data_IF_587237072828
#
_entry.id   IF_587237072828
#
_cell.length_a   1.000
_cell.length_b   1.000
_cell.length_c   1.000
_cell.angle_alpha   90.00
_cell.angle_beta   90.00
_cell.angle_gamma   90.00
#
_symmetry.space_group_name_H-M   'P 1'
#
loop_
_entity.id
_entity.type
_entity.pdbx_description
1 polymer ?
#
# COMPACT_ATOMS: atom_id res chain seq x y z
N UNK A 1 -46.34 14.45 -46.94
CA UNK A 1 -47.23 15.13 -45.58
C UNK A 1 -47.01 14.14 -44.72
N UNK A 2 -45.71 13.81 -43.56
CA UNK A 2 -46.33 13.45 -42.17
C UNK A 2 -45.22 13.55 -41.61
N UNK A 3 -45.08 13.59 -40.52
CA UNK A 3 -44.01 14.01 -39.16
C UNK A 3 -44.66 12.32 -38.17
N UNK A 4 -43.41 12.79 -37.77
CA UNK A 4 -43.47 11.26 -36.60
C UNK A 4 -41.90 11.68 -35.30
N UNK A 5 -41.95 11.64 -34.36
CA UNK A 5 -40.79 12.28 -33.61
C UNK A 5 -40.42 11.10 -33.42
N UNK A 6 -38.62 11.19 -32.34
CA UNK A 6 -37.93 9.96 -32.00
C UNK A 6 -37.42 11.05 -30.66
N UNK A 7 -37.36 11.82 -29.78
CA UNK A 7 -36.54 12.23 -28.74
C UNK A 7 -35.61 11.46 -28.21
N UNK A 8 -34.59 11.75 -28.39
CA UNK A 8 -33.75 10.35 -27.69
C UNK A 8 -33.11 10.99 -26.42
N UNK A 9 -33.52 10.43 -25.48
CA UNK A 9 -33.18 11.64 -23.95
C UNK A 9 -31.40 11.35 -23.89
N UNK A 10 -30.91 11.76 -23.72
CA UNK A 10 -29.72 11.63 -23.19
C UNK A 10 -28.88 12.09 -21.91
N UNK A 11 -28.51 11.08 -20.77
CA UNK A 11 -28.46 11.20 -19.41
C UNK A 11 -28.09 12.71 -18.76
N UNK A 12 -26.77 13.26 -19.78
CA UNK A 12 -26.36 14.87 -19.87
C UNK A 12 -27.47 15.83 -19.47
N UNK A 13 -28.12 15.46 -20.62
CA UNK A 13 -29.67 16.49 -20.79
C UNK A 13 -30.32 16.62 -18.71
N UNK A 14 -30.00 15.31 -18.17
CA UNK A 14 -31.47 14.90 -17.05
C UNK A 14 -30.04 15.59 -15.82
N UNK A 15 -28.84 15.49 -16.22
CA UNK A 15 -28.10 16.46 -15.11
C UNK A 15 -28.42 17.84 -15.04
N UNK A 16 -28.12 18.02 -16.49
CA UNK A 16 -28.51 20.10 -16.15
C UNK A 16 -29.84 20.66 -16.25
N UNK A 17 -30.92 19.84 -16.02
CA UNK A 17 -32.11 20.10 -15.74
C UNK A 17 -32.39 19.64 -14.36
N UNK A 18 -31.72 18.66 -13.44
CA UNK A 18 -31.39 19.01 -11.84
C UNK A 18 -30.65 20.26 -11.15
N UNK A 19 -29.76 20.79 -11.76
CA UNK A 19 -28.89 21.79 -11.69
C UNK A 19 -29.50 22.94 -11.77
N UNK A 20 -30.63 23.08 -12.86
CA UNK A 20 -31.30 23.82 -13.14
C UNK A 20 -32.63 24.31 -11.94
N UNK A 21 -32.94 23.19 -11.81
CA UNK A 21 -34.44 23.03 -10.65
C UNK A 21 -33.98 23.71 -9.51
N UNK A 22 -32.75 23.02 -9.04
CA UNK A 22 -32.27 23.28 -7.56
C UNK A 22 -31.75 24.93 -7.73
N UNK A 23 -31.08 25.58 -8.62
CA UNK A 23 -30.88 26.82 -8.73
C UNK A 23 -32.06 27.93 -8.45
N UNK A 24 -33.23 27.10 -9.46
CA UNK A 24 -34.74 27.54 -9.33
C UNK A 24 -35.19 27.95 -7.90
N UNK A 25 -35.24 27.00 -7.52
CA UNK A 25 -35.28 26.48 -6.33
C UNK A 25 -34.84 27.23 -4.78
N UNK A 26 -33.79 26.98 -5.05
CA UNK A 26 -32.76 28.20 -4.38
C UNK A 26 -32.85 29.91 -4.28
N UNK A 27 -33.76 29.98 -5.65
CA UNK A 27 -33.68 31.34 -5.98
C UNK A 27 -35.22 31.91 -5.58
N UNK A 28 -36.27 30.81 -5.62
CA UNK A 28 -37.49 31.09 -4.96
C UNK A 28 -37.43 31.63 -3.89
N UNK A 29 -36.98 30.19 -3.24
CA UNK A 29 -36.63 30.38 -1.17
C UNK A 29 -36.20 32.24 -0.89
N UNK A 30 -35.08 32.40 -1.78
CA UNK A 30 -33.75 33.66 -1.40
C UNK A 30 -35.43 35.14 -1.38
N UNK A 31 -36.17 34.75 -2.57
CA UNK A 31 -37.49 35.97 -2.71
C UNK A 31 -38.50 35.85 -1.90
N UNK A 32 -39.00 34.15 -1.23
CA UNK A 32 -39.81 34.09 -0.16
C UNK A 32 -38.77 34.95 1.04
N UNK A 33 -37.82 34.78 1.82
CA UNK A 33 -37.60 35.10 2.55
C UNK A 33 -37.37 36.73 2.40
N UNK A 34 -36.67 37.21 1.18
CA UNK A 34 -36.65 38.56 1.23
C UNK A 34 -38.19 39.51 1.66
N UNK A 35 -39.31 38.71 1.24
CA UNK A 35 -41.06 39.48 1.51
C UNK A 35 -40.97 39.51 2.62
N UNK A 36 -40.80 38.62 3.77
CA UNK A 36 -41.22 38.77 5.13
C UNK A 36 -40.26 39.03 6.20
N UNK A 37 -40.18 40.36 5.66
CA UNK A 37 -39.69 41.59 7.39
C UNK A 37 -41.02 42.59 7.90
N UNK A 38 -41.81 42.29 8.74
CA UNK A 38 -41.94 43.37 9.91
C UNK A 38 -41.55 43.18 11.05
N UNK A 39 -40.52 43.87 11.86
CA UNK A 39 -40.40 44.00 13.47
C UNK A 39 -41.39 44.71 13.57
N UNK A 40 -42.77 44.24 14.34
CA UNK A 40 -43.36 44.77 15.48
C UNK A 40 -43.57 43.98 16.82
N UNK A 41 -43.02 44.96 17.55
CA UNK A 41 -42.56 43.85 19.55
C UNK A 41 -44.34 44.40 19.72
N UNK A 42 -44.83 42.95 20.11
CA UNK A 42 -46.16 43.04 21.09
C UNK A 42 -45.66 42.00 22.15
N UNK A 43 -46.08 42.23 23.70
CA UNK A 43 -45.90 41.01 24.59
C UNK A 43 -47.08 40.88 25.60
N UNK A 44 -46.37 39.56 26.16
CA UNK A 44 -47.68 38.94 26.81
C UNK A 44 -48.99 38.32 26.06
N UNK A 45 -49.12 36.98 26.85
CA UNK A 45 -49.23 36.63 27.84
C UNK A 45 -49.86 34.79 27.10
N UNK A 46 -49.08 33.50 27.59
CA UNK A 46 -49.86 32.49 28.00
C UNK A 46 -50.47 31.68 27.00
N UNK A 47 -50.66 30.73 26.24
CA UNK A 47 -50.85 29.32 26.91
C UNK A 47 -50.57 28.25 26.27
N UNK A 48 -49.95 26.89 26.87
CA UNK A 48 -50.08 25.63 25.92
C UNK A 48 -48.83 25.53 25.35
N UNK A 49 -48.23 24.54 24.78
CA UNK A 49 -48.63 23.14 25.84
C UNK A 49 -46.99 22.56 25.60
N UNK A 50 -46.37 21.74 26.85
CA UNK A 50 -45.24 21.46 27.11
C UNK A 50 -45.19 19.74 26.92
N UNK A 51 -44.82 18.91 26.10
CA UNK A 51 -44.55 17.62 25.46
C UNK A 51 -43.07 17.12 25.22
N UNK A 52 -42.11 17.41 25.88
CA UNK A 52 -40.35 16.93 26.24
C UNK A 52 -40.32 15.62 27.05
N UNK A 53 -39.93 14.57 26.88
CA UNK A 53 -40.03 13.89 28.01
C UNK A 53 -39.34 14.34 29.44
N UNK A 54 -39.27 14.23 30.73
CA UNK A 54 -38.37 14.60 31.72
C UNK A 54 -37.62 13.34 32.17
N UNK A 55 -36.28 13.96 32.35
CA UNK A 55 -35.65 12.52 33.06
C UNK A 55 -35.06 13.59 34.10
N UNK A 56 -35.58 14.19 35.33
CA UNK A 56 -34.54 14.70 35.99
C UNK A 56 -34.44 13.77 37.34
N UNK A 57 -32.76 14.30 37.09
CA UNK A 57 -31.92 14.39 38.87
C UNK A 57 -32.71 13.39 39.76
N UNK A 58 -31.93 12.82 40.33
CA UNK A 58 -32.33 12.14 41.57
C UNK A 58 -30.96 11.81 42.28
N UNK A 59 -30.58 12.07 43.77
CA UNK A 59 -29.70 12.03 44.48
C UNK A 59 -29.96 12.12 46.44
N UNK A 60 -29.70 12.02 47.11
CA UNK A 60 -29.17 10.49 46.97
C UNK A 60 -30.12 10.05 48.27
N UNK A 61 -30.44 8.66 49.35
CA UNK A 61 -30.30 8.48 50.49
C UNK A 61 -29.79 6.93 50.55
N UNK A 62 -29.44 6.54 51.80
CA UNK A 62 -29.05 5.43 51.88
C UNK A 62 -29.54 4.38 52.91
N UNK A 63 -28.67 3.01 53.53
CA UNK A 63 -29.11 2.06 54.19
C UNK A 63 -30.00 1.28 53.84
N UNK A 64 -30.01 -0.30 53.82
CA UNK A 64 -29.92 -1.50 55.14
C UNK A 64 -31.15 -1.95 55.12
N UNK A 65 -31.26 -3.26 55.64
CA UNK A 65 -30.75 -4.41 56.12
C UNK A 65 -30.80 -6.09 54.97
N UNK A 66 -29.83 -6.68 54.58
CA UNK A 66 -29.59 -7.73 55.57
C UNK A 66 -30.34 -9.15 55.00
N UNK A 67 -29.50 -10.07 55.48
CA UNK A 67 -30.10 -11.70 55.38
C UNK A 67 -29.47 -12.63 53.87
N UNK A 68 -28.54 -13.58 53.88
CA UNK A 68 -28.33 -14.16 55.05
C UNK A 68 -27.94 -15.45 55.14
N UNK A 69 -26.57 -15.87 55.95
CA UNK A 69 -26.77 -17.44 56.58
C UNK A 69 -26.26 -18.82 54.92
N UNK A 70 -25.47 -19.77 55.87
CA UNK A 70 -25.12 -20.46 57.13
C UNK A 70 -24.16 -21.39 57.12
N UNK A 71 -23.02 -21.14 58.18
CA UNK A 71 -21.80 -22.30 58.75
C UNK A 71 -21.33 -23.47 58.19
N UNK A 72 -20.48 -24.00 58.40
CA UNK A 72 -20.09 -24.32 60.20
C UNK A 72 -18.80 -24.41 60.49
N UNK A 73 -17.99 -24.40 61.79
CA UNK A 73 -17.15 -24.85 62.66
C UNK A 73 -17.15 -24.38 63.76
N UNK A 74 -16.87 -25.32 64.66
CA UNK A 74 -16.97 -25.57 66.41
C UNK A 74 -16.22 -26.46 67.01
N UNK A 75 -16.07 -26.63 68.11
CA UNK A 75 -16.12 -25.66 69.65
C UNK A 75 -15.02 -24.89 69.74
N UNK A 76 -14.88 -24.28 70.80
CA UNK A 76 -14.76 -24.49 72.46
C UNK A 76 -14.28 -25.37 73.21
N UNK A 77 -13.48 -25.64 73.94
CA UNK A 77 -13.38 -24.10 75.16
C UNK A 77 -12.02 -25.25 76.09
N UNK A 78 -11.11 -23.89 77.09
CA UNK A 78 -11.94 -23.24 77.65
C UNK A 78 -10.57 -22.63 78.68
N UNK A 79 -10.78 -21.38 79.56
CA UNK A 79 -10.27 -20.85 81.01
C UNK A 79 -8.81 -20.04 81.19
N UNK A 80 -8.96 -19.36 81.70
CA UNK A 80 -8.29 -18.73 83.00
C UNK A 80 -6.07 -18.64 82.70
N UNK A 81 -6.19 -17.48 82.53
CA UNK A 81 -4.94 -16.73 83.18
C UNK A 81 -3.48 -16.76 83.30
N UNK A 82 -3.08 -15.69 83.16
CA UNK A 82 -1.62 -15.29 83.68
C UNK A 82 -0.07 -15.67 82.63
N UNK A 83 0.85 -14.81 83.04
CA UNK A 83 2.65 -14.74 82.85
C UNK A 83 3.04 -14.61 81.56
N UNK A 84 4.16 -13.91 81.37
CA UNK A 84 5.09 -13.56 80.72
C UNK A 84 6.03 -14.76 79.80
N UNK A 85 6.36 -14.33 78.64
CA UNK A 85 7.73 -13.79 78.09
C UNK A 85 7.91 -13.84 76.85
N UNK A 86 8.77 -12.32 76.67
CA UNK A 86 9.42 -12.67 75.28
C UNK A 86 9.14 -12.96 73.99
N UNK A 87 8.92 -11.84 72.77
CA UNK A 87 8.99 -12.05 70.88
C UNK A 87 8.99 -11.27 70.26
N UNK A 88 9.93 -9.77 70.39
CA UNK A 88 10.31 -9.34 69.35
C UNK A 88 9.24 -8.56 68.62
N UNK A 89 8.56 -7.29 68.73
CA UNK A 89 7.76 -7.14 67.51
C UNK A 89 8.08 -5.70 66.69
N UNK A 90 9.07 -6.14 65.61
CA UNK A 90 9.44 -4.82 64.60
C UNK A 90 9.29 -5.14 63.27
N UNK A 91 8.89 -6.44 62.79
CA UNK A 91 8.55 -6.24 61.10
C UNK A 91 7.53 -5.97 60.70
N UNK A 92 6.02 -5.68 61.29
CA UNK A 92 4.50 -5.55 61.22
C UNK A 92 4.71 -4.15 61.12
N UNK A 93 5.53 -3.46 61.38
CA UNK A 93 4.85 -1.96 61.32
C UNK A 93 5.01 -1.44 59.98
N UNK A 94 5.68 -2.18 59.01
CA UNK A 94 6.38 -1.27 57.79
C UNK A 94 5.27 -1.49 56.72
N UNK A 95 4.94 -3.19 56.63
CA UNK A 95 4.08 -3.06 55.64
C UNK A 95 2.25 -2.42 55.15
N UNK A 96 1.92 -1.97 57.01
CA UNK A 96 1.09 -1.16 57.03
C UNK A 96 1.17 -0.19 56.74
N UNK A 97 2.33 1.11 56.96
CA UNK A 97 2.79 2.32 56.31
C UNK A 97 2.57 2.70 55.14
N UNK A 98 3.32 1.68 54.05
CA UNK A 98 3.03 1.21 52.78
C UNK A 98 1.82 1.27 51.71
N UNK A 99 1.08 0.74 52.48
CA UNK A 99 -0.09 0.48 52.46
C UNK A 99 -1.28 1.72 52.30
N UNK A 100 -0.89 2.42 53.20
CA UNK A 100 -1.76 3.95 53.66
C UNK A 100 -1.01 4.89 52.41
N UNK A 101 0.14 4.97 52.52
CA UNK A 101 1.28 5.51 51.14
C UNK A 101 0.42 5.69 50.46
N UNK A 102 0.07 4.49 49.42
CA UNK A 102 -0.41 3.91 48.30
C UNK A 102 -1.95 4.27 48.40
N UNK A 103 -2.72 4.51 49.27
CA UNK A 103 -3.87 4.57 49.16
C UNK A 103 -3.97 6.14 49.29
N UNK A 104 -2.96 6.78 49.70
CA UNK A 104 -3.08 8.69 49.60
C UNK A 104 -2.73 8.61 48.57
N UNK A 105 -1.52 8.68 47.77
CA UNK A 105 -1.18 9.28 46.81
C UNK A 105 -1.98 8.25 45.28
N UNK A 106 -2.85 7.80 45.63
CA UNK A 106 -4.18 7.16 44.66
C UNK A 106 -5.44 8.12 44.93
N UNK A 107 -5.75 8.57 45.88
CA UNK A 107 -6.66 9.48 46.32
C UNK A 107 -6.64 11.00 45.70
N UNK A 108 -4.99 11.50 46.33
CA UNK A 108 -4.44 12.51 45.54
C UNK A 108 -4.66 12.92 43.74
N UNK A 109 -4.20 11.55 43.65
CA UNK A 109 -4.40 11.88 41.64
C UNK A 109 -5.61 12.12 41.14
N UNK A 110 -6.84 11.33 41.85
CA UNK A 110 -7.91 11.24 41.49
C UNK A 110 -8.41 12.94 41.65
N UNK A 111 -8.02 12.97 42.85
CA UNK A 111 -8.49 14.76 43.41
C UNK A 111 -7.94 16.15 42.07
N UNK A 112 -6.32 15.29 41.97
CA UNK A 112 -5.71 15.96 40.88
C UNK A 112 -6.12 16.34 39.55
N UNK A 113 -6.37 14.96 38.44
CA UNK A 113 -7.43 14.81 37.78
C UNK A 113 -8.60 15.53 37.69
N UNK A 114 -9.62 15.11 38.98
CA UNK A 114 -11.01 16.48 39.04
C UNK A 114 -10.58 17.64 38.99
N UNK A 115 -9.39 17.99 39.23
CA UNK A 115 -8.91 19.51 39.18
C UNK A 115 -8.36 19.96 37.85
N UNK A 116 -7.93 19.29 37.23
CA UNK A 116 -7.28 19.11 35.78
C UNK A 116 -8.67 19.16 34.96
N UNK A 117 -9.98 18.56 35.21
CA UNK A 117 -11.30 18.10 34.35
C UNK A 117 -11.98 19.85 34.66
N UNK A 118 -12.00 20.27 35.88
CA UNK A 118 -12.52 21.07 36.14
C UNK A 118 -11.72 22.40 36.00
N UNK A 119 -10.57 22.77 35.35
CA UNK A 119 -10.05 23.98 34.49
C UNK A 119 -10.29 23.64 33.19
N UNK A 120 -10.31 22.55 32.90
CA UNK A 120 -10.58 22.41 30.86
C UNK A 120 -12.16 22.38 30.49
N UNK A 121 -13.08 22.49 31.70
CA UNK A 121 -14.46 22.80 31.47
C UNK A 121 -14.47 23.83 31.66
N UNK A 122 -13.74 24.72 32.30
CA UNK A 122 -14.17 26.05 32.70
C UNK A 122 -13.57 26.86 31.51
N UNK A 123 -12.63 26.38 31.25
CA UNK A 123 -11.91 26.74 30.25
C UNK A 123 -12.76 26.83 28.21
N UNK A 124 -13.17 25.79 28.09
CA UNK A 124 -13.91 25.35 27.00
C UNK A 124 -15.25 26.11 27.28
N UNK A 125 -15.61 26.31 28.70
CA UNK A 125 -16.65 27.02 29.04
C UNK A 125 -16.98 28.75 28.37
N UNK A 126 -15.65 29.32 29.17
CA UNK A 126 -14.97 30.30 28.47
C UNK A 126 -14.96 30.68 27.30
N UNK A 127 -14.01 29.76 26.31
CA UNK A 127 -14.15 29.78 24.58
C UNK A 127 -15.56 29.50 24.39
N UNK A 128 -16.49 29.15 24.56
CA UNK A 128 -17.49 29.09 23.87
C UNK A 128 -18.89 29.85 24.72
N UNK A 129 -18.60 30.78 25.41
CA UNK A 129 -18.83 32.23 26.23
C UNK A 129 -18.69 33.26 25.00
N UNK A 130 -16.96 33.03 24.40
CA UNK A 130 -17.03 33.90 23.53
C UNK A 130 -17.35 33.79 21.97
N UNK A 131 -17.49 32.64 21.17
CA UNK A 131 -17.57 32.53 20.43
C UNK A 131 -19.20 32.75 20.31
N UNK A 132 -20.43 32.17 22.06
CA UNK A 132 -21.90 32.78 21.49
C UNK A 132 -21.97 34.35 21.65
N UNK A 133 -21.00 35.20 22.24
CA UNK A 133 -21.06 36.86 22.26
C UNK A 133 -20.35 37.29 21.33
N UNK A 134 -19.33 36.90 20.52
CA UNK A 134 -18.84 37.31 18.93
C UNK A 134 -20.71 37.09 18.10
N UNK A 135 -20.84 35.57 18.29
CA UNK A 135 -22.28 35.15 17.10
C UNK A 135 -23.35 36.53 17.63
N UNK A 136 -23.46 36.90 18.75
CA UNK A 136 -24.89 37.97 19.38
C UNK A 136 -24.07 39.07 19.23
N UNK A 137 -23.60 39.44 18.27
CA UNK A 137 -22.66 40.82 17.42
C UNK A 137 -22.71 42.03 18.63
N UNK A 138 -23.36 42.30 19.86
CA UNK A 138 -23.25 43.21 20.74
C UNK A 138 -22.40 44.42 20.88
N UNK A 139 -21.52 44.31 19.64
CA UNK A 139 -20.27 45.16 19.54
C UNK A 139 -19.78 45.89 18.35
N UNK A 140 -20.26 45.03 17.07
CA UNK A 140 -20.27 45.85 15.75
C UNK A 140 -21.00 45.72 14.16
N UNK A 141 -22.22 46.21 14.87
CA UNK A 141 -22.71 47.29 13.89
C UNK A 141 -21.74 48.41 13.64
N UNK A 142 -21.49 48.84 12.17
CA UNK A 142 -22.73 48.67 11.34
C UNK A 142 -21.93 48.61 9.27
N UNK A 143 -20.72 48.32 9.97
CA UNK A 143 -19.37 48.19 8.56
C UNK A 143 -19.08 47.10 8.08
N UNK A 144 -18.80 45.91 9.20
CA UNK A 144 -18.57 44.41 8.87
C UNK A 144 -19.25 43.28 8.00
N UNK A 145 -20.61 43.84 8.02
CA UNK A 145 -21.82 42.71 7.25
C UNK A 145 -21.23 42.16 5.90
N UNK A 146 -21.46 43.66 4.93
CA UNK A 146 -20.90 43.52 3.87
C UNK A 146 -19.35 43.18 3.26
N UNK A 147 -18.78 43.04 3.81
CA UNK A 147 -17.10 42.24 3.97
C UNK A 147 -17.05 41.42 4.16
N UNK A 148 -17.74 40.90 5.55
CA UNK A 148 -17.59 39.90 6.37
C UNK A 148 -18.62 38.19 5.25
N UNK A 149 -19.71 38.72 4.98
CA UNK A 149 -20.36 37.77 4.01
C UNK A 149 -19.75 37.53 2.49
N UNK A 150 -19.00 38.71 1.29
CA UNK A 150 -18.30 38.42 -0.05
C UNK A 150 -17.27 37.64 0.41
N UNK A 151 -16.44 37.87 1.56
CA UNK A 151 -15.10 37.34 1.83
C UNK A 151 -15.03 35.78 2.44
N UNK A 152 -16.09 35.54 3.36
CA UNK A 152 -16.12 34.27 4.10
C UNK A 152 -16.76 33.47 2.96
N UNK A 153 -17.81 33.89 2.99
CA UNK A 153 -18.88 32.59 1.96
C UNK A 153 -18.15 32.47 0.51
N UNK A 154 -17.43 33.24 -0.27
CA UNK A 154 -16.66 32.88 -1.18
C UNK A 154 -15.13 31.66 -0.07
N UNK A 155 -14.71 31.94 0.95
CA UNK A 155 -13.53 31.04 1.71
C UNK A 155 -14.67 29.72 1.94
N UNK A 156 -15.74 29.63 2.22
CA UNK A 156 -16.46 28.53 2.62
C UNK A 156 -16.93 27.75 1.38
N UNK A 157 -17.35 28.03 0.63
CA UNK A 157 -17.60 28.13 -1.28
C UNK A 157 -16.32 27.44 -1.88
N UNK A 158 -15.08 27.99 -1.89
CA UNK A 158 -13.55 27.12 -2.17
C UNK A 158 -13.31 26.25 -1.01
N UNK A 159 -13.29 26.20 -0.47
CA UNK A 159 -13.15 24.70 1.10
C UNK A 159 -13.85 23.98 0.27
N UNK A 160 -15.43 24.45 0.09
CA UNK A 160 -16.77 23.06 0.20
C UNK A 160 -16.37 22.47 -1.84
N UNK A 161 -15.60 23.34 -2.48
CA UNK A 161 -15.89 22.91 -3.83
C UNK A 161 -14.44 22.31 -3.79
N UNK A 162 -13.61 22.23 -3.00
CA UNK A 162 -12.03 21.64 -2.54
C UNK A 162 -12.30 19.88 -2.09
N UNK A 163 -13.21 20.06 -1.05
CA UNK A 163 -13.72 18.88 -0.60
C UNK A 163 -14.37 18.07 -1.55
N UNK A 164 -15.50 18.43 -2.37
CA UNK A 164 -15.98 18.08 -3.19
C UNK A 164 -15.23 17.28 -4.24
N UNK A 165 -14.42 18.11 -4.82
CA UNK A 165 -12.86 17.62 -5.78
C UNK A 165 -12.40 16.49 -5.07
N UNK A 166 -12.19 16.47 -4.04
CA UNK A 166 -11.40 15.22 -3.14
C UNK A 166 -12.39 13.99 -3.20
N UNK A 167 -13.23 13.97 -2.83
CA UNK A 167 -14.72 12.92 -2.42
C UNK A 167 -14.59 12.67 -4.09
N UNK A 168 -15.14 13.33 -5.37
CA UNK A 168 -14.60 13.11 -6.41
C UNK A 168 -13.56 12.52 -7.04
N UNK A 169 -12.44 12.58 -6.70
CA UNK A 169 -11.14 12.01 -7.09
C UNK A 169 -11.38 10.62 -6.36
N UNK A 170 -11.60 10.43 -4.94
CA UNK A 170 -11.42 9.18 -4.46
C UNK A 170 -12.68 8.49 -5.14
N UNK A 171 -13.95 8.94 -5.23
CA UNK A 171 -14.98 8.03 -6.09
C UNK A 171 -14.55 7.76 -7.26
N UNK A 172 -13.63 8.36 -8.25
CA UNK A 172 -13.21 7.81 -9.22
C UNK A 172 -12.35 7.00 -9.35
N UNK A 173 -11.49 6.81 -8.47
CA UNK A 173 -10.29 6.06 -8.38
C UNK A 173 -11.08 4.68 -7.78
N UNK A 174 -12.36 4.66 -6.66
CA UNK A 174 -12.52 3.88 -6.41
C UNK A 174 -13.47 3.30 -7.65
N UNK A 175 -14.22 3.61 -8.52
CA UNK A 175 -15.02 3.04 -9.53
C UNK A 175 -13.92 2.73 -10.94
N UNK A 176 -12.64 3.14 -10.92
CA UNK A 176 -11.85 2.27 -11.48
C UNK A 176 -11.21 1.04 -11.11
N UNK A 177 -10.93 0.99 -9.67
CA UNK A 177 -10.84 0.10 -8.91
C UNK A 177 -12.02 -1.20 -9.41
N UNK A 178 -13.48 -0.98 -8.49
CA UNK A 178 -14.21 -1.66 -8.84
C UNK A 178 -14.66 -2.17 -10.04
N UNK A 179 -14.65 -1.20 -11.49
CA UNK A 179 -14.43 -1.57 -12.66
C UNK A 179 -13.11 -2.60 -13.18
N UNK A 180 -12.25 -2.45 -12.90
CA UNK A 180 -10.94 -3.04 -12.82
C UNK A 180 -11.16 -4.66 -12.31
N UNK A 181 -12.12 -4.36 -10.95
CA UNK A 181 -12.45 -6.41 -10.48
C UNK A 181 -13.55 -6.60 -10.73
N UNK A 182 -14.24 -5.95 -11.36
CA UNK A 182 -15.57 -6.61 -12.38
C UNK A 182 -15.07 -6.81 -13.46
N UNK A 183 -14.12 -6.64 -14.23
CA UNK A 183 -13.59 -6.74 -15.84
C UNK A 183 -12.74 -8.41 -15.30
N UNK A 184 -11.61 -8.09 -14.06
CA UNK A 184 -11.16 -9.27 -13.53
C UNK A 184 -12.16 -10.34 -13.52
N UNK A 185 -13.46 -10.22 -12.58
CA UNK A 185 -14.22 -11.81 -12.05
C UNK A 185 -15.23 -11.66 -13.69
N UNK A 186 -15.77 -10.99 -14.77
CA UNK A 186 -16.09 -11.31 -15.62
C UNK A 186 -14.90 -12.37 -16.13
N UNK A 187 -13.47 -11.99 -16.65
CA UNK A 187 -12.48 -12.74 -17.08
C UNK A 187 -12.30 -14.27 -16.02
N UNK A 188 -12.81 -14.16 -15.18
CA UNK A 188 -12.67 -15.70 -14.50
C UNK A 188 -13.86 -16.18 -14.94
N UNK A 189 -15.40 -15.54 -15.27
CA UNK A 189 -16.35 -16.35 -14.81
C UNK A 189 -16.40 -16.88 -16.43
N UNK A 190 -15.38 -16.59 -17.53
CA UNK A 190 -15.53 -17.11 -18.66
C UNK A 190 -14.81 -18.19 -18.49
N UNK A 191 -13.74 -17.82 -18.05
CA UNK A 191 -12.28 -18.56 -18.06
C UNK A 191 -12.93 -20.31 -17.47
N UNK A 192 -13.96 -20.14 -16.36
CA UNK A 192 -14.45 -21.17 -15.34
C UNK A 192 -15.60 -21.64 -16.56
N UNK A 193 -16.31 -21.02 -17.49
CA UNK A 193 -17.41 -21.59 -17.89
C UNK A 193 -16.66 -22.38 -19.31
N UNK A 194 -15.51 -22.24 -20.04
CA UNK A 194 -14.76 -22.28 -20.93
C UNK A 194 -13.53 -23.61 -20.46
N UNK A 195 -13.73 -23.59 -19.57
CA UNK A 195 -13.10 -25.33 -18.88
C UNK A 195 -13.92 -26.47 -18.85
N UNK A 196 -13.81 -27.89 -20.27
CA UNK A 196 -14.49 -28.85 -19.86
C UNK A 196 -13.89 -29.46 -18.89
N UNK A 197 -14.54 -30.74 -18.73
CA UNK A 197 -14.20 -31.77 -17.52
C UNK A 197 -12.93 -32.46 -17.55
N UNK A 198 -11.84 -32.00 -17.13
CA UNK A 198 -10.77 -32.19 -17.39
C UNK A 198 -9.88 -32.79 -16.62
N UNK A 199 -10.09 -33.00 -15.64
CA UNK A 199 -9.28 -33.21 -14.40
C UNK A 199 -9.15 -35.14 -13.99
N UNK A 200 -9.98 -35.68 -14.82
CA UNK A 200 -10.27 -36.66 -14.45
C UNK A 200 -9.09 -37.84 -15.85
N UNK A 201 -8.20 -37.77 -15.73
CA UNK A 201 -6.85 -38.25 -16.38
C UNK A 201 -5.58 -38.00 -16.01
N UNK A 202 -5.00 -39.20 -15.00
CA UNK A 202 -3.56 -38.75 -14.70
C UNK A 202 -2.63 -39.95 -15.64
N UNK A 203 -1.89 -39.15 -16.89
CA UNK A 203 -1.38 -40.22 -17.91
C UNK A 203 -0.20 -39.49 -18.12
N UNK A 204 1.33 -40.62 -18.12
CA UNK A 204 2.03 -40.12 -18.44
C UNK A 204 2.66 -40.52 -19.69
N UNK A 205 3.22 -39.80 -20.51
CA UNK A 205 4.14 -39.97 -21.96
C UNK A 205 3.58 -38.81 -22.89
N UNK A 206 4.72 -37.89 -23.13
CA UNK A 206 4.90 -37.21 -23.94
C UNK A 206 5.97 -36.46 -23.92
N UNK A 207 6.89 -36.81 -24.81
CA UNK A 207 8.21 -35.94 -24.76
C UNK A 207 8.95 -36.09 -26.00
N UNK A 208 8.24 -35.01 -26.54
CA UNK A 208 9.42 -33.89 -27.65
C UNK A 208 8.80 -32.67 -27.76
N UNK A 209 9.64 -31.46 -27.72
CA UNK A 209 9.33 -30.26 -28.53
C UNK A 209 8.13 -29.75 -28.34
N UNK A 210 7.67 -29.15 -26.48
CA UNK A 210 7.02 -27.92 -26.00
C UNK A 210 8.00 -27.09 -24.61
N UNK A 211 8.14 -26.11 -25.31
CA UNK A 211 9.29 -25.43 -24.41
C UNK A 211 7.83 -24.29 -23.85
N UNK A 212 7.88 -24.95 -22.40
CA UNK A 212 7.53 -23.75 -21.09
C UNK A 212 6.31 -22.86 -21.64
N UNK A 213 5.43 -23.22 -22.12
CA UNK A 213 3.87 -22.35 -22.04
C UNK A 213 3.62 -22.48 -20.82
N UNK A 214 3.98 -21.25 -19.60
CA UNK A 214 3.18 -21.44 -18.61
C UNK A 214 2.13 -20.77 -19.46
N UNK A 215 0.90 -21.36 -19.26
CA UNK A 215 -0.32 -21.07 -19.46
C UNK A 215 -1.34 -19.91 -19.71
N UNK A 216 -1.84 -19.55 -19.84
CA UNK A 216 -2.13 -17.61 -19.45
C UNK A 216 -2.81 -17.80 -17.87
N UNK A 217 -3.81 -18.45 -18.03
CA UNK A 217 -4.18 -19.17 -16.75
C UNK A 217 -3.55 -19.34 -15.26
N UNK A 218 -2.51 -19.81 -16.06
CA UNK A 218 -1.47 -20.23 -14.43
C UNK A 218 -0.38 -18.86 -13.99
N UNK A 219 -0.91 -18.28 -15.24
CA UNK A 219 -0.30 -16.35 -14.82
C UNK A 219 -0.61 -15.74 -14.09
N UNK A 220 -1.83 -15.51 -14.52
CA UNK A 220 -3.43 -15.12 -13.93
C UNK A 220 -3.34 -15.79 -12.26
N UNK A 221 -3.06 -16.94 -11.72
CA UNK A 221 -3.05 -17.06 -11.17
C UNK A 221 -1.97 -17.19 -9.68
N UNK A 222 -0.73 -16.57 -10.51
CA UNK A 222 0.17 -16.59 -9.96
C UNK A 222 0.60 -14.70 -9.34
N UNK A 223 -0.14 -13.99 -10.55
CA UNK A 223 -0.14 -12.69 -9.98
C UNK A 223 -0.84 -12.38 -8.48
N UNK A 224 -1.95 -13.05 -8.27
CA UNK A 224 -2.67 -12.95 -7.23
C UNK A 224 -1.78 -13.16 -5.66
N UNK A 225 -0.98 -14.13 -6.17
CA UNK A 225 -0.51 -14.36 -4.76
C UNK A 225 1.21 -14.74 -5.03
N UNK A 226 1.90 -13.30 -4.18
CA UNK A 226 3.64 -13.33 -4.08
C UNK A 226 4.34 -14.55 -3.68
N UNK A 227 4.00 -15.36 -3.19
CA UNK A 227 4.13 -16.34 -2.49
C UNK A 227 4.13 -17.74 -3.84
N UNK A 228 2.98 -17.58 -4.18
CA UNK A 228 2.86 -18.83 -5.40
C UNK A 228 3.86 -18.33 -6.51
N UNK A 229 4.11 -17.01 -7.19
CA UNK A 229 5.36 -16.46 -7.41
C UNK A 229 6.29 -17.46 -7.04
N UNK A 230 6.93 -16.64 -6.46
CA UNK A 230 8.72 -17.05 -5.58
C UNK A 230 8.80 -18.76 -5.61
N UNK A 231 7.53 -19.44 -5.33
CA UNK A 231 7.63 -20.44 -5.07
C UNK A 231 7.69 -21.35 -6.30
N UNK A 232 7.01 -20.63 -7.76
CA UNK A 232 7.55 -21.53 -9.12
C UNK A 232 8.82 -20.59 -9.39
N UNK A 233 9.57 -19.31 -9.09
CA UNK A 233 10.40 -18.96 -9.70
C UNK A 233 11.40 -19.44 -8.56
N UNK A 234 11.42 -20.20 -7.11
CA UNK A 234 12.23 -21.08 -6.70
C UNK A 234 13.09 -22.46 -7.30
N UNK A 235 12.04 -22.60 -8.51
CA UNK A 235 11.44 -24.08 -8.53
C UNK A 235 13.07 -23.83 -10.19
N UNK A 236 11.95 -22.64 -11.61
CA UNK A 236 12.66 -22.09 -12.63
C UNK A 236 13.63 -21.70 -12.50
N UNK A 237 14.26 -20.81 -11.09
CA UNK A 237 15.78 -20.96 -11.38
C UNK A 237 16.68 -22.01 -11.50
N UNK A 238 16.43 -23.21 -10.47
CA UNK A 238 17.31 -24.32 -11.03
C UNK A 238 17.35 -24.48 -12.09
N UNK A 239 16.40 -24.65 -12.95
CA UNK A 239 16.55 -24.91 -14.24
C UNK A 239 17.15 -24.03 -14.91
N UNK A 240 17.16 -22.76 -14.83
CA UNK A 240 17.36 -21.45 -15.29
C UNK A 240 19.27 -21.73 -15.07
N UNK A 241 19.62 -21.98 -14.16
CA UNK A 241 20.79 -22.54 -13.55
C UNK A 241 21.51 -23.82 -14.31
N UNK A 242 20.40 -24.39 -14.79
CA UNK A 242 21.43 -25.71 -15.64
C UNK A 242 20.95 -25.46 -16.98
N UNK A 243 20.84 -24.38 -17.11
CA UNK A 243 21.20 -24.01 -18.78
C UNK A 243 21.94 -22.85 -19.04
N UNK A 244 23.08 -22.45 -18.09
CA UNK A 244 23.59 -21.37 -17.76
C UNK A 244 25.01 -21.32 -18.79
N UNK A 245 25.29 -22.31 -19.48
CA UNK A 245 26.50 -22.35 -20.73
C UNK A 245 25.76 -22.55 -21.70
N UNK A 246 24.39 -23.25 -21.69
CA UNK A 246 23.53 -23.15 -23.17
C UNK A 246 23.33 -21.82 -23.70
N UNK A 247 22.93 -21.00 -22.56
CA UNK A 247 22.46 -19.47 -22.73
C UNK A 247 23.85 -18.41 -22.74
N UNK A 248 25.00 -19.27 -22.21
CA UNK A 248 26.44 -18.18 -22.48
C UNK A 248 26.60 -18.60 -23.64
N UNK A 249 26.99 -20.13 -24.94
CA UNK A 249 26.91 -20.34 -25.78
C UNK A 249 26.44 -19.73 -27.31
N UNK A 250 24.98 -19.88 -26.78
CA UNK A 250 23.94 -19.41 -28.03
C UNK A 250 24.20 -18.08 -28.51
N UNK A 251 25.06 -17.10 -27.32
CA UNK A 251 25.33 -15.73 -27.24
C UNK A 251 26.79 -15.67 -27.92
N UNK A 252 27.66 -16.53 -27.88
CA UNK A 252 29.15 -16.56 -28.42
C UNK A 252 29.64 -15.59 -27.32
N UNK A 253 29.52 -16.03 -25.71
CA UNK A 253 29.95 -14.97 -24.97
C UNK A 253 31.56 -14.85 -24.80
N UNK A 254 31.79 -15.84 -25.03
CA UNK A 254 33.14 -16.19 -24.75
C UNK A 254 34.21 -15.96 -26.03
N UNK A 255 33.59 -15.45 -27.17
CA UNK A 255 34.56 -15.02 -28.43
C UNK A 255 34.26 -13.42 -28.37
N UNK A 256 33.19 -12.76 -27.52
CA UNK A 256 33.16 -11.49 -27.36
C UNK A 256 34.24 -10.56 -26.67
N UNK A 257 34.39 -9.72 -26.94
CA UNK A 257 35.68 -8.59 -26.58
C UNK A 257 35.09 -8.44 -25.25
N UNK A 258 35.91 -8.27 -24.09
CA UNK A 258 35.98 -7.46 -22.82
C UNK A 258 35.20 -5.87 -22.88
N UNK A 259 34.15 -5.29 -22.11
CA UNK A 259 33.86 -4.12 -22.53
C UNK A 259 32.65 -3.99 -23.69
N UNK A 260 32.05 -5.36 -24.24
CA UNK A 260 30.99 -5.12 -25.30
C UNK A 260 29.75 -5.38 -24.32
N UNK A 261 28.78 -4.81 -24.57
CA UNK A 261 27.71 -4.84 -25.12
C UNK A 261 26.65 -4.85 -25.83
N UNK A 262 25.45 -5.56 -26.35
CA UNK A 262 24.80 -5.54 -27.19
C UNK A 262 23.48 -6.02 -26.79
N UNK A 263 22.16 -5.68 -27.82
CA UNK A 263 20.95 -6.08 -27.71
C UNK A 263 20.46 -6.86 -28.55
N UNK A 264 19.83 -7.95 -28.91
CA UNK A 264 19.28 -8.15 -30.18
C UNK A 264 17.54 -8.45 -29.73
N UNK A 265 16.91 -8.26 -31.16
CA UNK A 265 15.51 -8.51 -31.07
C UNK A 265 15.71 -10.29 -31.02
N UNK A 266 15.61 -11.38 -31.02
CA UNK A 266 15.00 -12.90 -31.56
C UNK A 266 13.40 -13.05 -32.12
N UNK A 267 13.14 -14.16 -33.33
CA UNK A 267 11.81 -13.85 -33.25
C UNK A 267 11.87 -15.19 -33.50
N UNK A 268 10.50 -15.72 -33.37
CA UNK A 268 10.12 -17.21 -33.87
C UNK A 268 10.09 -17.48 -34.78
N UNK A 269 10.09 -18.68 -35.63
CA UNK A 269 9.83 -19.00 -37.11
C UNK A 269 8.55 -18.39 -38.02
N UNK A 270 7.41 -18.56 -37.04
CA UNK A 270 6.18 -18.28 -37.02
C UNK A 270 5.90 -17.25 -37.15
N UNK A 271 6.91 -16.10 -37.12
CA UNK A 271 7.16 -14.86 -36.85
C UNK A 271 6.48 -13.57 -35.65
N UNK A 272 5.88 -14.58 -34.41
CA UNK A 272 5.36 -13.58 -33.54
C UNK A 272 6.63 -13.33 -32.48
N UNK A 273 6.29 -12.44 -31.20
CA UNK A 273 7.27 -11.84 -30.54
C UNK A 273 7.93 -12.81 -29.68
N UNK A 274 9.46 -13.16 -29.89
CA UNK A 274 10.11 -13.69 -28.85
C UNK A 274 10.86 -13.17 -28.54
N UNK A 275 11.44 -12.84 -27.26
CA UNK A 275 12.39 -12.19 -26.19
C UNK A 275 13.26 -11.11 -27.00
N UNK A 276 13.25 -9.92 -26.38
CA UNK A 276 14.35 -9.32 -26.29
C UNK A 276 15.80 -9.67 -25.21
N UNK A 277 17.03 -9.72 -26.02
CA UNK A 277 18.40 -10.18 -25.22
C UNK A 277 18.78 -9.56 -25.11
N UNK A 278 19.25 -9.04 -24.00
CA UNK A 278 20.52 -8.30 -23.90
C UNK A 278 21.75 -8.60 -23.38
N UNK A 279 23.24 -8.88 -23.63
CA UNK A 279 24.09 -9.48 -23.64
C UNK A 279 25.22 -8.28 -23.07
N UNK A 280 26.13 -8.54 -22.17
CA UNK A 280 27.55 -7.97 -21.53
C UNK A 280 28.14 -8.90 -20.75
N UNK A 281 29.40 -8.37 -21.33
CA UNK A 281 30.58 -8.74 -20.82
C UNK A 281 31.72 -7.93 -20.67
N UNK A 282 32.28 -7.77 -19.09
CA UNK A 282 33.35 -6.90 -18.38
C UNK A 282 33.95 -7.89 -17.57
N UNK A 283 35.80 -6.60 -17.47
CA UNK A 283 36.80 -7.53 -16.73
C UNK A 283 36.60 -6.46 -15.27
N UNK A 284 36.80 -6.64 -14.51
CA UNK A 284 36.98 -6.29 -13.27
C UNK A 284 38.77 -6.69 -12.72
N UNK A 285 38.92 -5.24 -12.59
CA UNK A 285 40.69 -5.70 -12.12
C UNK A 285 40.92 -5.55 -10.61
N UNK A 286 39.75 -6.90 -10.17
CA UNK A 286 40.10 -6.75 -8.58
C UNK A 286 39.94 -8.17 -7.96
N UNK A 287 39.86 -8.81 -6.73
CA UNK A 287 39.80 -9.52 -6.33
C UNK A 287 38.42 -10.37 -6.50
N UNK A 288 38.64 -11.72 -6.99
CA UNK A 288 37.62 -12.93 -6.94
C UNK A 288 36.08 -12.56 -5.92
N UNK A 289 36.52 -13.35 -4.77
CA UNK A 289 35.66 -12.88 -3.64
C UNK A 289 35.02 -11.85 -3.56
N UNK A 290 36.07 -10.54 -3.50
CA UNK A 290 35.15 -9.36 -3.04
C UNK A 290 34.58 -8.78 -4.45
N UNK A 291 34.62 -9.41 -5.50
CA UNK A 291 33.98 -9.20 -6.76
C UNK A 291 32.60 -9.72 -6.61
N UNK A 292 32.19 -11.32 -6.51
CA UNK A 292 31.15 -11.97 -5.85
C UNK A 292 30.47 -11.75 -4.83
N UNK A 293 30.82 -10.85 -3.70
CA UNK A 293 30.43 -10.47 -2.66
C UNK A 293 29.73 -9.22 -3.24
N UNK A 294 30.55 -8.46 -3.69
CA UNK A 294 30.09 -7.14 -4.36
C UNK A 294 28.71 -7.14 -5.43
N UNK A 295 29.08 -8.37 -6.22
CA UNK A 295 27.75 -8.95 -6.90
C UNK A 295 26.36 -8.99 -6.25
N UNK A 296 26.85 -9.70 -5.43
CA UNK A 296 26.00 -10.57 -4.68
C UNK A 296 25.17 -9.59 -3.44
N UNK A 297 25.29 -7.77 -3.02
CA UNK A 297 25.21 -7.13 -2.44
C UNK A 297 24.23 -6.52 -3.32
N UNK A 298 24.86 -6.23 -4.73
CA UNK A 298 24.61 -5.60 -5.70
C UNK A 298 23.24 -6.09 -6.39
N UNK A 299 22.80 -7.83 -6.42
CA UNK A 299 21.70 -8.03 -6.64
C UNK A 299 20.37 -8.33 -6.16
N UNK A 300 20.83 -7.68 -4.89
CA UNK A 300 19.59 -6.95 -4.36
C UNK A 300 18.56 -5.97 -4.63
N UNK A 301 19.21 -4.96 -6.10
CA UNK A 301 19.11 -3.91 -6.17
C UNK A 301 18.99 -2.79 -5.47
N UNK A 302 20.14 -2.51 -4.84
CA UNK A 302 19.46 -1.13 -3.69
C UNK A 302 18.73 -0.24 -3.84
N UNK A 303 18.69 0.53 -5.21
CA UNK A 303 18.83 1.61 -5.78
C UNK A 303 16.76 1.64 -5.85
N UNK A 304 16.23 0.80 -6.13
CA UNK A 304 14.78 0.17 -6.03
C UNK A 304 14.18 0.07 -4.26
N UNK A 305 13.80 1.43 -4.53
CA UNK A 305 13.20 1.15 -2.85
C UNK A 305 11.75 1.85 -2.92
N UNK A 306 11.44 2.41 -3.31
CA UNK A 306 9.82 2.58 -4.24
C UNK A 306 8.73 1.57 -3.64
N UNK A 307 7.81 1.52 -2.40
CA UNK A 307 6.78 0.44 -2.08
C UNK A 307 7.79 -0.76 -2.39
N UNK A 308 9.10 -1.02 -1.64
CA UNK A 308 9.95 -1.55 -1.67
C UNK A 308 9.20 -3.16 -0.32
N UNK A 309 8.88 -4.09 -0.86
CA UNK A 309 8.74 -5.52 0.25
C UNK A 309 9.76 -6.49 -0.09
N UNK A 310 10.39 -7.11 1.14
CA UNK A 310 11.27 -8.59 1.04
C UNK A 310 9.98 -9.00 1.87
N UNK A 311 10.11 -10.49 0.73
CA UNK A 311 9.41 -11.76 1.35
C UNK A 311 10.75 -12.88 1.94
N UNK A 312 10.45 -12.98 3.44
CA UNK A 312 11.44 -13.65 4.21
C UNK A 312 11.01 -15.42 4.19
N UNK A 313 10.21 -15.29 3.89
CA UNK A 313 9.65 -17.24 3.73
C UNK A 313 10.44 -18.01 2.88
N UNK A 314 11.51 -17.85 3.07
CA UNK A 314 12.22 -18.34 1.57
C UNK A 314 13.16 -19.53 2.13
N UNK A 315 13.03 -20.62 1.41
CA UNK A 315 14.55 -21.82 1.42
C UNK A 315 15.64 -21.54 1.01
N UNK A 316 16.85 -21.62 1.81
CA UNK A 316 18.06 -21.00 1.49
C UNK A 316 18.31 -19.42 1.54
N UNK A 317 17.84 -18.87 2.43
CA UNK A 317 17.85 -17.16 2.48
C UNK A 317 19.14 -16.56 2.47
N UNK A 318 19.98 -17.39 2.96
CA UNK A 318 21.66 -17.17 2.91
C UNK A 318 22.39 -17.04 1.56
N UNK A 319 21.62 -17.59 0.23
CA UNK A 319 21.83 -17.73 -1.06
C UNK A 319 20.48 -17.02 -2.04
N UNK A 320 19.32 -16.73 -1.35
CA UNK A 320 18.22 -16.75 -2.00
C UNK A 320 17.54 -15.66 -1.63
N UNK A 321 17.27 -14.05 -2.05
CA UNK A 321 16.76 -13.30 -1.92
C UNK A 321 14.99 -13.08 -2.75
N UNK A 322 13.77 -12.77 -2.35
CA UNK A 322 12.79 -12.64 -3.09
C UNK A 322 11.93 -10.89 -2.37
N UNK A 323 11.38 -10.27 -3.37
CA UNK A 323 11.58 -9.17 -2.52
C UNK A 323 10.43 -8.38 -4.11
N UNK A 324 9.74 -7.09 -3.69
CA UNK A 324 9.00 -6.88 -4.79
C UNK A 324 9.44 -4.96 -4.68
N UNK A 325 9.34 -4.22 -5.97
CA UNK A 325 8.97 -2.90 -6.02
C UNK A 325 8.28 -2.26 -6.69
N UNK A 326 8.08 -0.98 -6.86
CA UNK A 326 7.30 0.05 -7.92
C UNK A 326 8.62 0.67 -8.56
N UNK A 327 8.52 0.90 -10.20
CA UNK A 327 9.37 1.77 -10.64
C UNK A 327 7.82 2.81 -11.18
N UNK A 328 8.79 3.98 -10.94
CA UNK A 328 7.59 4.80 -11.64
C UNK A 328 8.73 5.86 -12.42
N UNK A 329 8.10 6.17 -13.69
CA UNK A 329 8.60 7.18 -14.65
C UNK A 329 7.61 8.26 -15.06
N UNK A 330 7.93 9.57 -15.42
CA UNK A 330 7.17 10.54 -16.30
C UNK A 330 7.29 10.30 -17.78
N UNK A 331 6.21 10.23 -18.43
CA UNK A 331 6.35 10.33 -19.48
C UNK A 331 6.36 11.55 -20.35
N UNK A 332 6.58 11.49 -21.54
CA UNK A 332 7.17 12.76 -22.25
C UNK A 332 5.60 13.86 -22.58
N UNK A 333 4.70 13.76 -21.88
CA UNK A 333 3.69 14.22 -22.17
C UNK A 333 3.29 14.83 -21.03
N UNK A 334 4.24 14.35 -19.73
CA UNK A 334 3.76 14.76 -18.20
C UNK A 334 2.89 13.90 -17.09
N UNK A 335 2.65 12.70 -17.74
CA UNK A 335 2.08 11.86 -17.46
C UNK A 335 2.46 11.30 -16.50
N UNK A 336 2.12 10.33 -15.30
CA UNK A 336 3.03 9.46 -14.64
C UNK A 336 2.24 7.99 -14.62
N UNK A 337 3.62 6.89 -15.03
CA UNK A 337 3.30 5.79 -14.89
C UNK A 337 4.16 4.66 -14.20
N UNK A 338 3.33 3.72 -13.45
CA UNK A 338 4.42 2.47 -12.78
C UNK A 338 4.04 1.41 -13.54
N UNK A 339 5.41 0.57 -12.75
CA UNK A 339 5.38 -1.11 -13.38
C UNK A 339 5.71 -1.45 -11.53
N UNK A 340 4.96 -2.32 -11.38
CA UNK A 340 5.17 -3.62 -10.01
C UNK A 340 6.25 -5.00 -10.39
N UNK A 341 7.40 -4.38 -10.34
CA UNK A 341 8.42 -5.52 -10.39
C UNK A 341 8.25 -6.33 -9.09
N UNK A 342 8.45 -8.05 -8.95
CA UNK A 342 8.36 -8.79 -8.58
C UNK A 342 9.63 -9.56 -8.74
N UNK A 343 10.79 -9.49 -7.94
CA UNK A 343 11.81 -10.50 -8.10
C UNK A 343 12.54 -11.42 -7.09
N UNK A 344 12.85 -12.23 -7.73
CA UNK A 344 13.32 -13.42 -6.96
C UNK A 344 15.46 -13.63 -7.72
N UNK A 345 15.93 -13.43 -6.95
CA UNK A 345 17.66 -13.01 -7.14
C UNK A 345 17.93 -14.43 -6.51
N UNK A 346 19.12 -15.48 -6.72
CA UNK A 346 19.23 -16.79 -6.19
C UNK A 346 21.16 -17.06 -6.73
N UNK A 347 21.94 -16.61 -5.83
CA UNK A 347 23.70 -17.39 -6.38
C UNK A 347 23.48 -18.74 -6.55
N UNK A 348 24.69 -18.84 -7.24
CA UNK A 348 24.69 -20.62 -7.12
C UNK A 348 26.65 -20.16 -6.70
N UNK A 349 27.19 -21.31 -6.07
CA UNK A 349 28.71 -21.41 -5.93
C UNK A 349 29.21 -22.51 -6.55
N UNK A 350 29.96 -22.38 -7.82
CA UNK A 350 30.79 -24.08 -8.21
C UNK A 350 32.47 -23.41 -7.29
N UNK A 351 33.33 -24.41 -7.60
CA UNK A 351 34.81 -24.33 -6.98
C UNK A 351 35.15 -23.22 -8.22
N UNK A 352 35.20 -23.11 -9.25
CA UNK A 352 35.42 -22.11 -10.31
C UNK A 352 34.64 -21.01 -10.68
N UNK A 353 33.52 -20.62 -9.95
CA UNK A 353 32.78 -19.87 -10.74
C UNK A 353 31.10 -19.58 -10.21
N UNK A 354 31.11 -17.99 -9.52
CA UNK A 354 29.65 -18.00 -9.30
C UNK A 354 28.52 -17.36 -10.34
N UNK A 355 27.24 -17.57 -10.04
CA UNK A 355 26.02 -17.90 -11.14
C UNK A 355 25.44 -16.85 -10.04
N UNK A 356 25.06 -16.21 -10.96
CA UNK A 356 23.63 -15.08 -10.34
C UNK A 356 22.48 -15.10 -11.03
N UNK A 357 20.77 -15.82 -10.40
CA UNK A 357 20.41 -15.61 -11.37
C UNK A 357 18.98 -15.01 -11.62
N UNK A 358 18.77 -13.81 -11.56
CA UNK A 358 17.51 -13.46 -11.38
C UNK A 358 15.92 -13.73 -11.99
N UNK A 359 14.87 -13.78 -11.60
CA UNK A 359 13.67 -13.93 -11.98
C UNK A 359 12.66 -12.92 -11.61
N UNK A 360 12.34 -12.29 -12.82
CA UNK A 360 11.71 -11.19 -12.52
C UNK A 360 10.18 -10.91 -13.38
N UNK A 361 9.06 -10.55 -12.49
CA UNK A 361 7.53 -10.65 -12.78
C UNK A 361 7.22 -8.96 -12.67
N UNK A 362 7.03 -8.29 -13.87
CA UNK A 362 6.90 -6.92 -14.30
C UNK A 362 5.44 -6.72 -14.74
N UNK A 363 4.59 -6.29 -13.87
CA UNK A 363 3.17 -5.70 -13.51
C UNK A 363 2.82 -4.46 -14.16
N UNK A 364 2.29 -4.19 -15.13
CA UNK A 364 2.35 -2.87 -15.69
C UNK A 364 0.44 -2.50 -14.93
N UNK A 365 0.95 -1.18 -14.49
CA UNK A 365 -0.23 -0.36 -13.89
C UNK A 365 -0.79 0.82 -14.60
N UNK A 366 -2.04 1.31 -14.33
CA UNK A 366 -2.29 2.36 -14.71
C UNK A 366 -2.56 2.45 -16.28
N UNK A 367 -2.39 3.38 -17.00
CA UNK A 367 -2.39 2.68 -18.78
C UNK A 367 -1.68 1.81 -18.98
N UNK A 368 -0.75 0.88 -18.44
CA UNK A 368 -0.46 -0.47 -18.57
C UNK A 368 -0.87 -1.44 -17.96
N UNK A 369 -2.18 -1.45 -17.46
CA UNK A 369 -2.93 -2.45 -16.60
C UNK A 369 -2.80 -3.57 -17.73
N UNK A 370 -2.88 -4.60 -17.32
CA UNK A 370 -2.92 -5.71 -18.39
C UNK A 370 -2.02 -6.24 -19.23
N UNK A 371 -1.01 -4.83 -19.32
CA UNK A 371 0.50 -5.12 -20.01
C UNK A 371 1.83 -6.02 -18.92
N UNK A 372 2.35 -7.07 -19.26
CA UNK A 372 3.40 -7.46 -18.52
C UNK A 372 4.58 -8.49 -19.11
N UNK A 373 5.62 -8.16 -18.48
CA UNK A 373 7.14 -8.76 -19.07
C UNK A 373 7.66 -9.83 -18.51
N UNK A 374 7.86 -11.10 -18.56
CA UNK A 374 8.87 -11.87 -17.90
C UNK A 374 9.91 -11.41 -17.92
N UNK A 375 11.33 -11.63 -17.22
CA UNK A 375 12.79 -11.35 -17.73
C UNK A 375 13.59 -12.47 -16.80
N UNK A 376 14.33 -13.12 -17.19
CA UNK A 376 14.88 -14.49 -16.43
C UNK A 376 16.62 -13.18 -17.40
N UNK A 377 17.61 -12.86 -15.65
CA UNK A 377 18.89 -12.75 -16.19
C UNK A 377 19.65 -13.46 -15.29
N UNK A 378 20.65 -14.29 -16.03
CA UNK A 378 21.64 -14.54 -15.75
C UNK A 378 23.50 -14.00 -15.45
N UNK A 379 24.09 -14.12 -14.81
CA UNK A 379 24.94 -13.53 -14.57
C UNK A 379 26.33 -14.52 -13.99
N UNK A 380 27.17 -14.70 -14.83
CA UNK A 380 28.39 -15.70 -14.84
C UNK A 380 29.64 -14.95 -14.12
N UNK A 381 30.17 -15.44 -13.21
CA UNK A 381 31.49 -14.79 -12.53
C UNK A 381 32.82 -15.83 -12.43
N UNK A 382 34.01 -15.42 -13.32
CA UNK A 382 34.58 -16.29 -13.33
C UNK A 382 36.27 -15.72 -13.35
N UNK A 383 37.28 -16.50 -12.15
CA UNK A 383 38.53 -15.67 -11.83
C UNK A 383 39.19 -15.83 -13.58
N UNK A 384 40.31 -14.65 -14.02
CA UNK A 384 40.22 -14.26 -14.99
C UNK A 384 41.91 -13.63 -14.72
N UNK A 385 42.90 -13.70 -15.89
CA UNK A 385 44.21 -13.46 -15.88
C UNK A 385 44.48 -11.44 -15.77
N UNK A 386 44.44 -11.02 -14.43
CA UNK A 386 44.52 -9.95 -13.99
C UNK A 386 43.18 -9.18 -12.83
N UNK A 387 42.17 -10.20 -13.01
CA UNK A 387 40.99 -9.86 -11.74
C UNK A 387 39.83 -10.97 -11.99
N UNK A 388 38.67 -10.69 -12.51
CA UNK A 388 37.83 -11.47 -12.85
C UNK A 388 36.88 -10.89 -13.74
N UNK A 389 36.84 -12.06 -14.89
CA UNK A 389 35.97 -11.91 -15.51
C UNK A 389 34.02 -11.98 -15.31
N UNK A 390 33.36 -10.90 -15.79
CA UNK A 390 31.73 -11.15 -15.43
C UNK A 390 31.07 -11.15 -16.63
N UNK A 391 30.00 -12.26 -17.21
CA UNK A 391 29.60 -12.39 -18.40
C UNK A 391 28.15 -12.25 -17.83
N UNK A 392 27.17 -11.68 -18.70
CA UNK A 392 25.80 -11.07 -18.25
C UNK A 392 24.85 -11.62 -19.64
N UNK A 393 23.22 -12.01 -19.58
CA UNK A 393 22.69 -12.02 -20.43
C UNK A 393 21.19 -12.09 -19.28
N UNK A 394 20.54 -11.08 -20.25
CA UNK A 394 18.93 -11.14 -19.94
C UNK A 394 18.26 -11.60 -21.21
N UNK A 395 17.27 -12.10 -21.24
CA UNK A 395 16.21 -12.60 -21.93
C UNK A 395 14.85 -11.95 -20.70
N UNK A 396 13.76 -10.59 -21.72
CA UNK A 396 12.53 -10.29 -21.15
C UNK A 396 11.69 -10.19 -22.69
N UNK A 397 10.73 -10.94 -22.36
CA UNK A 397 9.18 -11.78 -23.11
C UNK A 397 8.19 -11.05 -23.00
N UNK A 398 7.68 -10.32 -23.71
CA UNK A 398 6.00 -10.24 -22.84
C UNK A 398 5.42 -11.26 -22.44
N UNK A 399 4.54 -11.16 -21.27
CA UNK A 399 3.96 -12.08 -21.17
C UNK A 399 2.46 -11.84 -21.90
N UNK A 400 1.88 -12.85 -22.89
CA UNK A 400 0.76 -12.73 -23.91
C UNK A 400 -0.02 -12.78 -22.99
N UNK A 401 -0.89 -11.50 -22.95
CA UNK A 401 -2.52 -11.73 -22.26
C UNK A 401 -3.45 -11.57 -23.53
N UNK A 402 -4.82 -12.08 -23.07
CA UNK A 402 -5.80 -11.77 -23.83
C UNK A 402 -6.41 -10.27 -23.69
N UNK A 403 -5.85 -9.41 -24.17
CA UNK A 403 -6.35 -7.91 -23.84
C UNK A 403 -6.78 -7.59 -25.17
N UNK A 404 -8.13 -7.66 -25.05
CA UNK A 404 -9.09 -7.24 -26.45
C UNK A 404 -9.20 -5.67 -26.43
N UNK A 405 -8.20 -5.23 -27.36
CA UNK A 405 -8.00 -3.80 -27.39
C UNK A 405 -7.54 -3.01 -26.52
N UNK A 406 -5.98 -3.57 -26.25
CA UNK A 406 -5.09 -2.17 -25.99
C UNK A 406 -4.68 -1.30 -26.99
N UNK A 407 -4.75 0.02 -26.42
CA UNK A 407 -3.88 0.72 -26.83
C UNK A 407 -2.40 0.66 -27.41
N UNK A 408 -2.26 0.65 -29.23
CA UNK A 408 -0.96 1.01 -29.82
C UNK A 408 0.51 1.58 -28.87
N UNK A 409 -0.57 2.67 -28.53
CA UNK A 409 0.59 3.71 -28.02
C UNK A 409 1.21 3.24 -26.68
N UNK A 410 0.02 2.68 -25.53
CA UNK A 410 0.32 2.55 -24.53
C UNK A 410 1.27 1.22 -24.28
N UNK A 411 0.73 0.15 -25.45
CA UNK A 411 1.75 -0.51 -25.67
C UNK A 411 3.18 -0.81 -26.40
N UNK A 412 3.63 0.37 -26.77
CA UNK A 412 5.02 0.45 -26.94
C UNK A 412 5.63 1.71 -25.62
N UNK A 413 4.74 2.45 -25.47
CA UNK A 413 5.63 3.38 -24.01
C UNK A 413 5.97 1.98 -22.89
N UNK A 414 4.66 1.03 -22.40
CA UNK A 414 5.48 -0.30 -22.09
C UNK A 414 7.18 -0.57 -22.28
N UNK A 415 6.63 -1.01 -23.62
CA UNK A 415 8.10 -1.88 -24.42
C UNK A 415 9.16 -1.02 -24.39
N UNK A 416 9.17 -0.01 -24.35
CA UNK A 416 10.42 1.23 -24.27
C UNK A 416 10.71 1.40 -22.81
N UNK A 417 9.62 1.53 -22.09
CA UNK A 417 9.91 1.30 -20.31
C UNK A 417 10.42 0.10 -19.73
N UNK A 418 10.22 -0.55 -20.19
CA UNK A 418 10.88 -2.33 -19.87
C UNK A 418 12.13 -2.19 -20.64
N UNK A 419 12.83 -1.98 -21.84
CA UNK A 419 13.70 -1.92 -22.15
C UNK A 419 14.72 -0.55 -21.35
N UNK A 420 14.04 0.35 -21.25
CA UNK A 420 15.24 1.40 -20.96
C UNK A 420 15.66 0.85 -19.48
N UNK A 421 14.58 0.05 -18.53
CA UNK A 421 14.76 -0.08 -17.33
C UNK A 421 15.83 -1.40 -17.40
N UNK A 422 15.84 -2.45 -17.96
CA UNK A 422 17.18 -3.51 -18.38
C UNK A 422 18.47 -2.58 -18.29
N UNK A 423 19.03 -1.75 -19.02
CA UNK A 423 19.88 -0.55 -19.44
C UNK A 423 19.99 0.23 -18.14
N UNK A 424 19.52 0.55 -17.75
CA UNK A 424 19.19 1.93 -16.39
C UNK A 424 19.26 1.10 -14.89
N UNK A 425 18.83 -0.61 -15.00
CA UNK A 425 19.61 -1.51 -13.83
C UNK A 425 20.49 -2.08 -13.65
N UNK A 426 21.33 -2.13 -15.15
CA UNK A 426 22.47 -3.06 -15.72
C UNK A 426 23.30 -1.48 -15.48
N UNK A 427 23.42 -0.30 -15.79
CA UNK A 427 24.24 1.04 -15.62
C UNK A 427 24.15 1.12 -14.24
N UNK A 428 23.14 0.93 -13.15
CA UNK A 428 23.55 1.06 -11.81
C UNK A 428 24.06 0.02 -10.82
N UNK A 429 23.75 -0.91 -11.35
CA UNK A 429 24.64 -2.29 -10.42
C UNK A 429 25.97 -2.41 -11.64
N UNK A 430 26.67 -1.84 -12.58
CA UNK A 430 28.04 -1.48 -12.82
C UNK A 430 28.45 -0.12 -12.10
N UNK A 431 27.15 0.62 -11.77
CA UNK A 431 28.21 1.98 -10.98
C UNK A 431 28.65 1.33 -9.34
N UNK A 432 27.25 0.48 -9.02
CA UNK A 432 27.77 0.16 -7.54
C UNK A 432 28.41 -0.67 -7.24
N UNK A 433 28.05 -1.72 -8.58
CA UNK A 433 29.57 -2.58 -8.10
C UNK A 433 31.07 -2.00 -7.91
N UNK A 434 30.94 -1.15 -8.96
CA UNK A 434 32.51 -0.53 -8.84
C UNK A 434 32.88 0.24 -7.69
N UNK A 435 31.72 1.07 -6.88
CA UNK A 435 32.13 1.91 -5.94
C UNK A 435 32.36 0.61 -4.24
N UNK A 436 31.71 -0.20 -4.45
CA UNK A 436 31.65 -1.17 -3.43
C UNK A 436 33.04 -2.24 -3.78
N UNK A 437 33.61 -2.30 -4.81
CA UNK A 437 35.18 -2.32 -5.59
C UNK A 437 36.17 -1.68 -5.21
N UNK A 438 35.81 -0.52 -4.76
CA UNK A 438 36.91 0.56 -4.45
C UNK A 438 36.59 0.93 -2.63
N UNK A 439 35.46 0.65 -2.14
CA UNK A 439 35.37 1.58 -1.02
C UNK A 439 34.83 0.48 -0.11
N UNK A 440 34.73 -0.81 -0.15
CA UNK A 440 34.51 -1.83 0.69
C UNK A 440 32.49 -1.74 1.48
N UNK A 441 31.85 -0.71 0.72
CA UNK A 441 30.70 -0.70 1.48
C UNK A 441 29.90 -0.03 0.09
N UNK A 442 28.49 -0.31 -0.17
CA UNK A 442 27.16 0.40 -0.80
C UNK A 442 26.97 1.92 -0.07
N UNK A 443 26.76 3.05 -1.38
CA UNK A 443 26.67 4.28 -0.99
C UNK A 443 25.06 3.55 0.40
N UNK A 444 24.55 4.38 1.16
CA UNK A 444 23.24 4.60 1.59
C UNK A 444 22.82 5.18 0.74
N UNK A 445 21.99 4.80 0.66
CA UNK A 445 20.57 4.87 -0.88
C UNK A 445 19.26 5.57 0.43
N UNK A 446 20.03 7.25 1.03
CA UNK A 446 19.35 7.43 1.32
C UNK A 446 18.62 8.72 0.39
N UNK A 447 17.38 8.86 -0.01
CA UNK A 447 16.71 9.69 -1.20
C UNK A 447 15.54 10.94 -0.23
N UNK A 448 15.65 12.12 -0.74
CA UNK A 448 14.63 13.02 -0.03
C UNK A 448 13.13 12.41 -0.88
N UNK A 449 12.21 13.06 -0.26
CA UNK A 449 10.44 12.61 -0.25
C UNK A 449 9.72 13.32 -1.61
#
# INVERSE_FOLDING_TARGET
MTALWSVTNSPVSRRMSTDLEFLQEVTVFLEEVALFTPRKSFGKSLHYDDTVHNWSTLSPISSLDDDGLLTRGIEFEGDLSNICEGGKPLIKKSKARSGTDRRQKYRQRVKDEREDLQRTVNELSQQLREIIEARRGTKTAVRTDLVLSKTFWRKIATQQREQRRRVEAEHNRLLEIVNSQETYIKNMGIVLQDCPKTITSLDQNSSLASYDRIDDLKWIRLKSSDAMLYEVYLREVNESYARVDSVFNECDVDSMPAGTASSTHRHNPDGDVDYVQYVNKFMYPFDFERTCHGMWEVSKLPHRQIDREVYEDLSDAGNTVAFKFRVKKTLADGSTVSVLKRVLSRRFRDNNQVVIIWKIFSEGEGIFSGMDANETIWVRIRPYLGGVMKDACSRQSPVQHVAINTDVLAVKAFRTMMQDMVVEDAGECARLLREFLRDGVLPNIEHEL
#
